data_IF_765584384975
#
_entry.id   IF_765584384975
#
_cell.length_a   1.000
_cell.length_b   1.000
_cell.length_c   1.000
_cell.angle_alpha   90.00
_cell.angle_beta   90.00
_cell.angle_gamma   90.00
#
_symmetry.space_group_name_H-M   'P 1'
#
loop_
_entity.id
_entity.type
_entity.pdbx_description
1 polymer ?
#
# COMPACT_ATOMS: atom_id res chain seq x y z
N UNK A 1 -5.11 -18.68 -10.81
CA UNK A 1 -3.81 -18.24 -11.01
C UNK A 1 -3.96 -17.11 -10.11
N UNK A 2 -2.89 -17.20 -9.47
CA UNK A 2 -2.78 -16.18 -8.34
C UNK A 2 -2.23 -15.13 -8.32
N UNK A 3 -2.60 -13.94 -7.54
CA UNK A 3 -1.45 -12.92 -6.72
C UNK A 3 -0.91 -13.28 -5.67
N UNK A 4 -0.07 -13.41 -5.69
CA UNK A 4 0.78 -13.95 -4.24
C UNK A 4 1.77 -12.60 -3.64
N UNK A 5 0.89 -12.47 -2.19
CA UNK A 5 1.45 -11.40 -1.33
C UNK A 5 2.55 -11.57 -0.41
N UNK A 6 3.12 -11.11 -0.89
CA UNK A 6 4.77 -11.30 0.28
C UNK A 6 4.74 -10.69 1.38
N UNK A 7 4.87 -11.79 2.09
CA UNK A 7 5.48 -11.79 3.67
C UNK A 7 6.37 -10.48 3.77
N UNK A 8 5.72 -9.39 4.83
CA UNK A 8 6.72 -8.54 4.83
C UNK A 8 7.62 -8.98 6.38
N UNK A 9 8.83 -8.03 6.52
CA UNK A 9 9.70 -8.31 7.55
C UNK A 9 8.59 -8.14 8.60
N UNK A 10 8.63 -8.30 9.75
CA UNK A 10 8.14 -8.54 11.54
C UNK A 10 8.47 -6.73 11.60
N UNK A 11 9.89 -6.73 11.46
CA UNK A 11 9.85 -5.07 12.04
C UNK A 11 9.22 -4.22 11.25
N UNK A 12 9.02 -4.08 9.60
CA UNK A 12 8.08 -3.27 9.23
C UNK A 12 6.89 -3.27 9.31
N UNK A 13 6.03 -4.53 10.34
CA UNK A 13 4.67 -4.53 10.29
C UNK A 13 4.70 -3.92 11.80
N UNK A 14 6.15 -4.01 12.34
CA UNK A 14 5.82 -3.66 13.81
C UNK A 14 5.92 -2.13 13.85
N UNK A 15 6.77 -1.36 13.19
CA UNK A 15 6.95 -0.10 12.73
C UNK A 15 5.96 0.63 12.73
N UNK A 16 4.68 0.08 11.62
CA UNK A 16 3.76 0.35 11.22
C UNK A 16 2.51 0.27 12.33
N UNK A 17 2.26 -0.82 13.10
CA UNK A 17 1.82 -0.46 14.17
C UNK A 17 1.88 0.09 14.88
N UNK A 18 3.31 0.63 16.24
CA UNK A 18 3.88 1.51 16.67
C UNK A 18 3.46 2.79 15.98
N UNK A 19 3.56 2.93 14.31
CA UNK A 19 2.89 4.52 14.09
C UNK A 19 1.96 4.55 13.92
N UNK A 20 0.96 3.67 14.10
CA UNK A 20 -0.56 3.78 14.36
C UNK A 20 -1.16 3.50 15.76
N UNK A 21 -0.41 3.34 17.01
CA UNK A 21 -0.90 3.01 17.89
C UNK A 21 -1.64 4.31 18.59
N UNK A 22 -2.36 4.42 19.63
CA UNK A 22 -2.36 5.75 20.83
C UNK A 22 -1.48 6.38 21.12
N UNK A 23 -1.60 7.82 21.06
CA UNK A 23 -0.49 8.56 22.06
C UNK A 23 1.03 8.92 20.70
N UNK A 24 1.08 7.71 19.68
CA UNK A 24 2.34 8.20 18.87
C UNK A 24 2.35 9.53 18.50
N UNK A 25 3.81 9.86 18.20
CA UNK A 25 4.18 11.19 18.08
C UNK A 25 4.30 11.40 16.53
N UNK A 26 3.41 11.33 15.88
CA UNK A 26 3.36 11.34 14.17
C UNK A 26 3.31 13.07 13.44
N UNK A 27 4.25 12.88 12.48
CA UNK A 27 4.24 14.67 11.86
C UNK A 27 3.09 15.06 11.04
N UNK A 28 2.88 16.02 11.62
CA UNK A 28 1.50 16.88 10.91
C UNK A 28 0.52 15.93 10.05
N UNK A 29 1.88 15.92 8.40
CA UNK A 29 1.41 15.19 7.57
C UNK A 29 0.38 14.05 7.80
N UNK A 30 1.36 13.07 8.35
CA UNK A 30 0.39 11.96 8.85
C UNK A 30 -0.95 12.15 9.57
N UNK A 31 -0.06 12.62 10.95
CA UNK A 31 -1.38 12.88 11.68
C UNK A 31 -2.86 13.48 10.64
N UNK A 32 -2.81 14.64 9.47
CA UNK A 32 -3.61 14.90 8.93
C UNK A 32 -4.47 13.66 8.19
N UNK A 33 -3.47 13.06 7.85
CA UNK A 33 -3.94 11.58 7.05
C UNK A 33 -5.52 10.76 7.81
N UNK A 34 -4.65 10.47 8.98
CA UNK A 34 -5.71 10.10 9.70
C UNK A 34 -6.48 10.54 10.98
N UNK A 35 -6.52 12.05 10.89
CA UNK A 35 -8.27 12.66 11.21
C UNK A 35 -9.00 12.57 10.22
N UNK A 36 -8.94 11.84 9.08
CA UNK A 36 -9.83 11.89 8.10
C UNK A 36 -10.46 10.78 7.87
N UNK A 37 -10.36 9.50 8.82
CA UNK A 37 -10.69 8.41 9.06
C UNK A 37 -11.30 8.13 10.11
N UNK A 38 -12.32 7.41 10.20
CA UNK A 38 -13.28 6.98 10.98
C UNK A 38 -13.02 6.49 12.22
N UNK A 39 -11.77 5.91 12.37
CA UNK A 39 -10.81 5.31 13.33
C UNK A 39 -9.57 5.26 13.06
N UNK A 40 -8.47 4.74 13.61
CA UNK A 40 -7.23 4.35 13.30
C UNK A 40 -7.34 3.10 12.46
N UNK A 41 -6.66 3.34 11.14
CA UNK A 41 -7.07 2.36 10.76
C UNK A 41 -5.83 0.89 10.61
N UNK A 42 -5.87 0.01 10.33
CA UNK A 42 -5.20 -1.13 10.77
C UNK A 42 -4.66 -1.42 8.70
N UNK A 43 -3.33 -2.38 9.12
CA UNK A 43 -2.57 -3.01 8.17
C UNK A 43 -3.62 -4.01 7.51
N UNK A 44 -3.98 -3.98 6.01
CA UNK A 44 -4.78 -4.96 5.54
C UNK A 44 -3.51 -5.78 4.62
N UNK A 45 -2.66 -5.35 4.14
CA UNK A 45 -2.05 -5.86 3.30
C UNK A 45 -0.57 -4.96 2.87
N UNK A 46 0.56 -5.20 2.62
CA UNK A 46 2.01 -5.00 2.19
C UNK A 46 2.08 -5.28 1.14
N UNK A 47 2.96 -4.32 0.09
CA UNK A 47 3.62 -4.71 -1.24
C UNK A 47 5.03 -3.70 -1.04
N UNK A 48 5.85 -4.78 -1.23
CA UNK A 48 7.35 -4.81 -1.45
C UNK A 48 7.35 -3.46 -2.33
N UNK A 49 8.22 -2.04 -2.22
CA UNK A 49 8.67 -1.60 -3.03
C UNK A 49 10.01 -1.76 -3.64
N UNK A 50 10.20 -1.97 -4.61
CA UNK A 50 11.36 -2.20 -5.24
C UNK A 50 12.07 -0.93 -6.23
N UNK A 51 13.20 -0.73 -6.15
CA UNK A 51 13.58 0.45 -6.68
C UNK A 51 14.40 0.16 -7.74
N UNK A 52 14.66 0.97 -9.46
CA UNK A 52 15.31 0.81 -10.55
C UNK A 52 16.47 1.66 -10.25
N UNK A 53 17.76 0.96 -10.25
CA UNK A 53 18.71 1.86 -9.86
C UNK A 53 19.77 2.60 -11.35
N UNK A 54 20.39 3.58 -12.07
CA UNK A 54 21.72 3.08 -13.20
C UNK A 54 20.53 4.08 -13.94
N UNK A 55 21.33 4.25 -15.10
CA UNK A 55 21.05 5.32 -16.65
C UNK A 55 20.08 3.68 -17.76
N UNK A 56 20.03 2.89 -17.39
CA UNK A 56 19.66 1.91 -18.22
C UNK A 56 19.02 0.63 -17.43
N UNK A 57 17.81 0.78 -16.48
CA UNK A 57 17.35 -0.36 -15.06
C UNK A 57 16.73 -1.52 -16.13
N UNK A 58 17.43 -2.43 -15.20
CA UNK A 58 16.38 -3.62 -15.16
C UNK A 58 16.04 -3.79 -14.50
N UNK A 59 14.77 -4.64 -14.75
CA UNK A 59 14.12 -5.39 -13.49
C UNK A 59 14.77 -6.30 -12.72
N UNK A 60 15.26 -7.27 -13.44
CA UNK A 60 16.46 -8.36 -12.99
C UNK A 60 17.02 -7.71 -11.54
N UNK A 61 17.41 -6.17 -11.90
CA UNK A 61 18.54 -5.62 -10.76
C UNK A 61 17.53 -4.59 -9.96
N UNK A 62 16.43 -4.70 -9.58
CA UNK A 62 15.56 -3.81 -9.09
C UNK A 62 15.87 -4.44 -7.30
N UNK A 63 16.11 -3.71 -6.72
CA UNK A 63 16.60 -4.40 -5.28
C UNK A 63 15.03 -3.67 -4.30
N UNK A 64 14.74 -4.00 -3.86
CA UNK A 64 13.71 -4.21 -2.54
C UNK A 64 13.95 -3.42 -1.42
N UNK A 65 13.55 -1.96 -1.35
CA UNK A 65 14.17 -0.89 -0.90
C UNK A 65 13.08 -0.49 0.08
N UNK A 66 11.76 -0.95 0.42
CA UNK A 66 10.68 -0.66 1.28
C UNK A 66 9.58 -1.52 1.16
N UNK A 67 8.43 -0.92 1.89
CA UNK A 67 7.09 -1.66 1.79
C UNK A 67 6.12 -0.33 2.14
N UNK A 68 5.07 -0.94 1.43
CA UNK A 68 3.79 0.27 1.45
C UNK A 68 2.76 -0.83 2.15
N UNK A 69 2.31 -0.05 3.08
CA UNK A 69 1.20 -0.93 3.61
C UNK A 69 -0.43 -0.46 3.18
N UNK A 70 -0.88 -0.98 2.59
CA UNK A 70 -2.70 -0.64 2.57
C UNK A 70 -3.43 -1.01 4.18
N UNK A 71 -3.82 0.36 4.45
CA UNK A 71 -4.36 0.37 5.77
C UNK A 71 -6.24 0.63 5.53
N UNK A 72 -6.56 0.05 6.39
CA UNK A 72 -8.51 -0.31 5.81
C UNK A 72 -8.58 0.74 6.67
N UNK A 73 -9.84 1.27 7.00
CA UNK A 73 -11.01 1.84 8.34
C UNK A 73 -10.78 0.66 9.44
N UNK A 74 -10.52 1.44 10.55
CA UNK A 74 -11.24 1.13 11.47
C UNK A 74 -12.73 0.28 11.72
N UNK A 75 -13.11 -1.36 11.39
CA UNK A 75 -14.44 -1.60 11.71
C UNK A 75 -14.99 -0.82 12.92
N UNK A 76 -16.25 0.26 12.66
CA UNK A 76 -16.93 1.01 13.58
C UNK A 76 -17.16 -0.10 14.89
N UNK A 77 -17.08 0.50 16.44
CA UNK A 77 -17.32 -0.18 16.87
C UNK A 77 -18.62 -1.40 17.25
N UNK A 78 -18.88 -2.15 17.13
CA UNK A 78 -19.86 -3.29 17.07
C UNK A 78 -20.70 -2.16 18.36
N UNK A 79 -22.20 -1.35 17.54
CA UNK A 79 -23.14 -0.95 18.85
C UNK A 79 -23.30 -1.97 19.69
N UNK A 80 -22.89 -1.80 21.28
CA UNK A 80 -23.47 -2.53 22.34
C UNK A 80 -25.40 -2.89 21.92
N UNK A 81 -25.22 -4.22 22.39
CA UNK A 81 -26.88 -4.37 22.55
C UNK A 81 -27.62 -2.73 23.48
N UNK A 82 -28.21 -2.26 22.02
CA UNK A 82 -29.20 -1.21 22.56
C UNK A 82 -30.30 -1.32 23.88
N UNK A 83 -29.73 -1.16 24.70
CA UNK A 83 -30.48 -1.59 25.72
C UNK A 83 -31.87 -0.60 25.78
N UNK A 84 -33.07 -1.11 25.26
CA UNK A 84 -34.25 -0.39 25.54
C UNK A 84 -34.88 0.06 26.90
N UNK A 85 -34.08 0.40 27.55
CA UNK A 85 -34.99 0.88 28.99
C UNK A 85 -34.14 2.35 29.63
N UNK A 86 -35.33 3.23 29.75
CA UNK A 86 -34.98 4.42 30.53
C UNK A 86 -34.97 4.04 31.97
N UNK A 87 -33.56 3.51 32.49
CA UNK A 87 -33.30 3.76 34.05
C UNK A 87 -31.86 3.11 34.45
N UNK A 88 -30.72 4.00 34.32
CA UNK A 88 -29.65 3.75 35.21
C UNK A 88 -29.38 4.77 35.46
N UNK A 89 -29.70 4.17 37.04
CA UNK A 89 -28.88 5.15 38.36
C UNK A 89 -27.71 4.45 38.16
N UNK A 90 -27.10 5.61 38.54
CA UNK A 90 -26.00 5.58 38.55
C UNK A 90 -24.59 5.38 39.81
N UNK A 91 -24.46 3.61 40.22
CA UNK A 91 -23.61 3.35 40.49
C UNK A 91 -22.62 2.14 40.24
N UNK A 92 -21.17 2.28 40.03
CA UNK A 92 -20.52 1.10 40.09
C UNK A 92 -19.61 1.36 38.24
N UNK A 93 -18.56 2.40 38.55
CA UNK A 93 -17.23 2.50 38.28
C UNK A 93 -16.23 1.07 38.43
N UNK A 94 -15.98 0.35 37.56
CA UNK A 94 -15.19 -0.70 37.73
C UNK A 94 -14.76 -1.49 36.75
N UNK A 95 -13.73 -1.28 35.99
CA UNK A 95 -12.95 -2.62 35.25
C UNK A 95 -13.74 -2.23 33.93
N UNK A 96 -13.68 -1.24 32.77
CA UNK A 96 -13.08 -1.06 31.43
C UNK A 96 -12.44 -2.17 31.12
N UNK A 97 -12.51 -3.26 30.86
CA UNK A 97 -11.64 -3.80 30.32
C UNK A 97 -11.64 -3.61 28.83
N UNK A 98 -10.56 -2.99 28.68
CA UNK A 98 -10.32 -2.70 26.96
C UNK A 98 -10.86 -3.20 26.79
N UNK A 99 -11.54 -3.77 25.40
CA UNK A 99 -11.99 -4.28 24.59
C UNK A 99 -10.83 -4.99 23.54
N UNK A 100 -9.84 -5.56 23.79
CA UNK A 100 -9.03 -6.09 23.37
C UNK A 100 -9.22 -7.10 22.14
N UNK A 101 -10.21 -6.10 20.63
CA UNK A 101 -10.13 -6.75 19.99
C UNK A 101 -9.21 -7.55 19.26
N UNK A 102 -9.15 -8.98 19.17
CA UNK A 102 -8.40 -9.23 18.12
C UNK A 102 -7.89 -8.48 16.60
N UNK A 103 -6.56 -8.33 16.76
CA UNK A 103 -5.99 -8.09 15.77
C UNK A 103 -6.50 -8.72 14.31
N UNK A 104 -6.76 -8.54 13.54
CA UNK A 104 -7.26 -9.40 12.28
C UNK A 104 -5.43 -9.16 11.60
N UNK A 105 -5.55 -10.16 11.26
CA UNK A 105 -4.20 -10.55 10.49
C UNK A 105 -3.91 -9.86 9.45
N UNK A 106 -2.60 -9.70 8.69
CA UNK A 106 -2.32 -8.83 7.31
C UNK A 106 -2.54 -10.07 6.57
N UNK A 107 -3.35 -9.67 5.35
CA UNK A 107 -3.37 -10.55 4.31
C UNK A 107 -1.92 -10.69 4.10
N UNK A 108 -1.60 -12.36 3.70
CA UNK A 108 -0.34 -12.56 3.16
C UNK A 108 -0.75 -13.91 2.21
N UNK A 109 0.00 -14.44 1.02
CA UNK A 109 0.15 -15.29 0.04
C UNK A 109 -1.36 -14.92 -0.86
N UNK A 110 -2.48 -15.89 -0.98
CA UNK A 110 -2.97 -16.25 -2.24
C UNK A 110 -4.22 -14.50 -1.86
N UNK A 111 -4.23 -13.52 -2.89
CA UNK A 111 -4.65 -12.44 -3.11
C UNK A 111 -6.10 -12.40 -3.34
N UNK A 112 -7.10 -12.02 -2.62
CA UNK A 112 -8.40 -11.83 -3.04
C UNK A 112 -8.52 -10.47 -3.01
N UNK A 113 -9.78 -9.76 -3.62
CA UNK A 113 -9.88 -7.95 -3.56
C UNK A 113 -10.39 -7.76 -2.14
N UNK A 114 -10.62 -8.65 -1.11
CA UNK A 114 -11.38 -8.24 0.12
C UNK A 114 -11.24 -7.09 0.73
N UNK A 115 -12.25 -5.95 0.93
CA UNK A 115 -11.28 -5.20 2.11
C UNK A 115 -10.67 -4.02 1.12
N UNK A 116 -10.07 -3.90 -0.02
CA UNK A 116 -10.07 -3.23 -0.58
C UNK A 116 -10.52 -1.82 -0.74
N UNK A 117 -11.77 -2.11 -0.99
CA UNK A 117 -12.68 -0.81 -0.70
C UNK A 117 -13.13 -0.19 0.87
N UNK A 118 -12.22 -0.72 1.61
CA UNK A 118 -11.60 -0.24 3.06
C UNK A 118 -11.03 0.53 2.75
N UNK A 119 -10.16 0.57 2.22
CA UNK A 119 -8.85 1.29 2.06
C UNK A 119 -8.85 2.45 2.13
N UNK A 120 -7.98 3.57 3.51
CA UNK A 120 -8.11 4.57 3.30
C UNK A 120 -7.05 5.50 3.33
N UNK A 121 -5.73 5.17 3.59
CA UNK A 121 -4.53 4.93 4.00
C UNK A 121 -3.57 4.29 3.41
N UNK A 122 -2.24 4.43 2.99
CA UNK A 122 -1.34 3.97 2.93
C UNK A 122 -0.24 4.39 3.90
N UNK A 123 0.60 3.10 4.36
CA UNK A 123 1.93 3.59 5.30
C UNK A 123 3.14 2.94 4.75
N UNK A 124 4.01 4.22 4.29
CA UNK A 124 5.66 3.51 3.84
C UNK A 124 6.40 3.21 5.11
N UNK A 125 7.42 2.17 4.94
CA UNK A 125 8.45 1.76 5.63
C UNK A 125 9.73 1.98 4.31
N UNK A 126 10.98 2.25 4.69
CA UNK A 126 11.85 2.43 4.06
C UNK A 126 12.81 0.77 4.96
N UNK A 127 13.82 0.27 3.88
CA UNK A 127 14.88 0.05 4.72
C UNK A 127 15.70 0.99 5.05
N UNK A 128 16.05 0.68 6.62
CA UNK A 128 17.15 1.21 7.30
C UNK A 128 18.48 0.49 7.55
N UNK A 129 19.47 1.46 7.99
CA UNK A 129 20.93 -0.05 8.29
C UNK A 129 20.05 -0.68 9.31
N UNK A 130 19.80 0.06 10.67
CA UNK A 130 19.42 -0.60 11.80
C UNK A 130 17.69 -1.39 12.15
N UNK A 131 17.94 -1.42 10.47
CA UNK A 131 15.94 -2.40 10.22
C UNK A 131 14.96 -1.17 9.73
N UNK A 132 13.93 -2.13 9.57
CA UNK A 132 12.77 -0.91 8.64
C UNK A 132 12.36 0.06 9.68
N UNK A 133 12.20 1.27 8.98
CA UNK A 133 11.74 2.53 9.63
C UNK A 133 10.67 3.06 9.07
N UNK A 134 9.70 3.31 9.93
CA UNK A 134 8.59 4.33 9.63
C UNK A 134 8.48 5.36 8.66
N UNK A 135 7.94 5.64 7.38
CA UNK A 135 8.35 7.07 7.02
C UNK A 135 7.43 7.73 6.57
N UNK A 136 6.39 7.79 6.63
CA UNK A 136 5.02 8.71 6.32
C UNK A 136 3.60 7.88 5.96
N UNK A 137 2.79 8.68 6.22
CA UNK A 137 1.33 8.01 5.89
C UNK A 137 0.84 8.82 3.98
N UNK A 138 0.01 8.13 3.45
CA UNK A 138 -0.50 8.71 2.13
C UNK A 138 -2.07 8.52 2.33
N UNK A 139 -2.58 9.61 1.28
CA UNK A 139 -3.91 9.17 1.00
C UNK A 139 -4.25 9.86 -0.13
N UNK A 140 -5.43 9.43 -1.09
CA UNK A 140 -6.44 9.70 -1.96
C UNK A 140 -6.23 9.93 -2.96
N UNK A 141 -5.87 10.11 -4.24
CA UNK A 141 -5.94 9.66 -5.57
C UNK A 141 -4.87 9.13 -5.97
N UNK A 142 -3.54 8.84 -5.06
CA UNK A 142 -2.22 8.19 -5.85
C UNK A 142 -2.32 6.63 -5.15
N UNK A 143 -3.11 6.63 -3.74
CA UNK A 143 -3.41 5.54 -3.21
C UNK A 143 -4.51 4.61 -4.20
N UNK A 144 -5.94 6.09 -4.32
CA UNK A 144 -6.50 5.17 -5.07
C UNK A 144 -6.29 4.05 -6.17
N UNK A 145 -5.58 4.61 -7.39
CA UNK A 145 -4.87 4.83 -8.55
C UNK A 145 -3.82 3.10 -8.27
N UNK A 146 -3.11 3.11 -6.67
CA UNK A 146 -2.54 1.57 -6.80
C UNK A 146 -3.68 0.70 -6.39
N UNK A 147 -4.78 0.95 -5.76
CA UNK A 147 -5.82 -0.35 -5.08
C UNK A 147 -6.58 -0.55 -6.39
N UNK A 148 -7.21 0.35 -7.31
CA UNK A 148 -7.40 0.39 -8.88
C UNK A 148 -6.27 -0.57 -9.43
N UNK A 149 -5.24 -0.48 -9.17
CA UNK A 149 -3.76 -1.44 -10.03
C UNK A 149 -4.40 -2.81 -9.73
N UNK A 150 -4.38 -2.84 -8.18
CA UNK A 150 -4.60 -4.29 -7.75
C UNK A 150 -5.57 -5.15 -7.82
N UNK A 151 -6.81 -4.20 -8.15
CA UNK A 151 -7.86 -4.89 -8.18
C UNK A 151 -8.07 -5.66 -9.63
N UNK A 152 -7.25 -4.40 -10.71
CA UNK A 152 -7.60 -5.39 -12.47
C UNK A 152 -5.86 -6.30 -12.29
N UNK A 153 -5.25 -6.50 -11.42
CA UNK A 153 -4.28 -7.03 -11.74
C UNK A 153 -4.61 -8.50 -10.84
N UNK A 154 -5.41 -8.13 -10.05
CA UNK A 154 -6.67 -9.75 -9.94
C UNK A 154 -7.29 -10.11 -10.58
N UNK A 155 -8.14 -9.42 -11.23
CA UNK A 155 -8.71 -9.82 -12.36
C UNK A 155 -7.91 -9.96 -13.52
N UNK A 156 -7.13 -9.88 -13.94
CA UNK A 156 -6.91 -10.08 -15.16
C UNK A 156 -5.91 -11.59 -14.61
N UNK A 157 -5.12 -11.68 -13.22
CA UNK A 157 -4.85 -13.01 -13.44
C UNK A 157 -5.32 -13.93 -12.50
N UNK A 158 -6.33 -13.85 -12.08
CA UNK A 158 -7.25 -14.85 -11.35
C UNK A 158 -7.70 -16.12 -11.51
N UNK A 159 -7.25 -16.10 -13.43
CA UNK A 159 -8.21 -17.28 -14.01
C UNK A 159 -7.27 -18.20 -14.72
N UNK A 160 -5.95 -18.05 -14.31
CA UNK A 160 -4.83 -18.46 -15.39
C UNK A 160 -4.28 -19.65 -14.47
N UNK A 161 -3.01 -20.13 -15.29
CA UNK A 161 -2.16 -21.11 -13.96
C UNK A 161 -0.75 -20.79 -13.51
N UNK A 162 0.11 -19.82 -13.65
CA UNK A 162 0.83 -19.29 -13.18
C UNK A 162 0.90 -18.25 -11.92
N UNK A 163 1.71 -18.04 -11.30
CA UNK A 163 1.85 -17.18 -10.15
C UNK A 163 2.42 -15.60 -10.59
N UNK A 164 2.06 -14.73 -9.76
CA UNK A 164 2.89 -13.28 -9.85
C UNK A 164 2.65 -12.62 -8.41
N UNK A 165 4.10 -12.45 -8.21
CA UNK A 165 4.42 -11.39 -6.95
C UNK A 165 3.66 -9.74 -7.14
N UNK A 166 2.98 -9.07 -6.92
CA UNK A 166 2.57 -7.94 -7.34
C UNK A 166 3.40 -6.61 -6.19
N UNK A 167 4.46 -5.98 -7.09
CA UNK A 167 5.16 -4.92 -6.43
C UNK A 167 5.20 -3.73 -6.46
N UNK A 168 5.74 -2.58 -6.02
CA UNK A 168 5.43 -1.57 -6.42
C UNK A 168 6.82 -0.98 -6.87
N UNK A 169 6.77 -0.44 -8.01
CA UNK A 169 7.63 0.22 -8.71
C UNK A 169 7.92 1.73 -8.89
N UNK A 170 8.41 2.33 -7.67
CA UNK A 170 8.70 4.28 -8.07
C UNK A 170 9.46 4.42 -9.40
N UNK A 171 9.32 5.01 -10.00
CA UNK A 171 9.91 5.57 -11.39
C UNK A 171 10.38 7.28 -11.33
N UNK A 172 11.51 7.25 -10.05
CA UNK A 172 11.69 8.24 -9.84
C UNK A 172 11.87 10.29 -11.10
N UNK A 173 12.85 9.61 -11.58
CA UNK A 173 13.34 10.24 -12.92
C UNK A 173 11.57 10.41 -13.87
N UNK A 174 10.24 9.82 -13.81
CA UNK A 174 9.38 10.25 -14.40
C UNK A 174 7.83 10.87 -13.13
N UNK A 175 8.19 11.01 -12.07
CA UNK A 175 7.47 11.37 -11.14
C UNK A 175 6.62 10.61 -11.19
N UNK A 176 6.75 9.36 -11.17
CA UNK A 176 5.84 7.82 -11.31
C UNK A 176 5.64 6.71 -11.02
N UNK A 177 4.82 6.17 -10.60
CA UNK A 177 5.25 4.50 -10.08
C UNK A 177 4.14 3.43 -11.21
N UNK A 178 4.21 2.44 -11.05
CA UNK A 178 3.63 1.28 -11.77
C UNK A 178 4.00 0.17 -10.49
N UNK A 179 2.83 -0.45 -10.77
CA UNK A 179 2.45 -2.20 -10.31
C UNK A 179 2.86 -3.23 -11.29
N UNK A 180 4.11 -3.73 -10.49
CA UNK A 180 5.06 -4.79 -11.44
C UNK A 180 4.31 -5.80 -11.07
N UNK A 181 3.70 -6.81 -11.75
CA UNK A 181 3.42 -8.25 -11.67
C UNK A 181 4.56 -9.09 -11.67
N UNK A 182 5.37 -9.42 -11.12
CA UNK A 182 6.81 -10.20 -11.36
C UNK A 182 6.08 -11.74 -11.46
N UNK A 183 6.65 -12.80 -12.51
CA UNK A 183 6.05 -13.60 -12.86
C UNK A 183 7.84 -14.24 -12.25
N UNK A 184 7.10 -15.68 -12.78
CA UNK A 184 8.54 -16.63 -12.34
C UNK A 184 9.44 -16.69 -13.34
N UNK A 185 9.03 -15.90 -14.71
CA UNK A 185 10.13 -16.17 -16.08
C UNK A 185 10.08 -14.38 -16.11
N UNK A 186 10.93 -13.54 -16.58
CA UNK A 186 10.94 -12.12 -17.03
C UNK A 186 10.82 -11.90 -18.15
N UNK A 187 10.27 -12.55 -19.38
CA UNK A 187 9.15 -12.57 -20.05
C UNK A 187 7.72 -12.12 -20.14
N UNK A 188 7.49 -12.86 -18.66
CA UNK A 188 5.93 -13.01 -18.29
C UNK A 188 5.73 -11.95 -17.33
N UNK A 189 6.41 -11.05 -17.18
CA UNK A 189 6.96 -9.95 -16.29
C UNK A 189 5.35 -8.48 -17.00
N UNK A 190 4.57 -8.08 -16.30
CA UNK A 190 4.07 -7.43 -16.26
C UNK A 190 3.78 -5.88 -15.87
N UNK A 191 3.63 -4.70 -16.59
CA UNK A 191 3.80 -3.41 -15.31
C UNK A 191 1.79 -2.45 -15.75
N UNK A 192 1.84 -2.34 -14.88
CA UNK A 192 0.46 -1.64 -14.61
C UNK A 192 1.16 -0.30 -14.26
N UNK A 193 1.06 0.91 -15.12
CA UNK A 193 1.51 2.43 -14.84
C UNK A 193 0.02 2.95 -13.91
N UNK A 194 0.75 3.56 -12.47
CA UNK A 194 -0.29 4.27 -11.50
C UNK A 194 -0.71 5.79 -12.38
N UNK A 195 -1.64 6.16 -12.22
CA UNK A 195 -1.58 7.56 -11.79
C UNK A 195 -1.10 7.93 -11.01
N UNK A 196 -0.37 9.41 -11.37
CA UNK A 196 -0.01 9.94 -12.55
C UNK A 196 0.93 9.44 -13.51
N UNK A 197 0.43 9.13 -14.40
CA UNK A 197 1.55 8.32 -15.13
C UNK A 197 2.58 8.83 -16.01
N UNK A 198 3.55 8.54 -16.32
CA UNK A 198 4.58 9.28 -17.22
C UNK A 198 4.06 9.34 -18.63
N UNK A 199 4.89 10.48 -18.54
CA UNK A 199 4.77 11.29 -20.41
C UNK A 199 4.43 10.55 -21.44
N UNK A 200 3.34 10.48 -22.45
CA UNK A 200 2.99 9.04 -23.07
C UNK A 200 2.76 8.16 -22.85
N UNK A 201 2.32 7.29 -21.61
CA UNK A 201 1.87 6.20 -20.53
C UNK A 201 0.35 6.46 -20.54
N UNK A 202 -0.35 5.47 -21.17
CA UNK A 202 -1.61 5.58 -20.13
C UNK A 202 -1.68 4.84 -18.78
N UNK A 203 -2.47 5.50 -17.71
CA UNK A 203 -2.50 4.81 -16.70
C UNK A 203 -2.92 3.75 -16.71
N UNK A 204 -3.55 2.55 -15.78
CA UNK A 204 -3.68 1.71 -15.73
C UNK A 204 -4.03 0.99 -17.28
N UNK A 205 -2.96 1.09 -17.99
CA UNK A 205 -3.09 0.04 -19.02
C UNK A 205 -1.91 -1.23 -18.32
N UNK A 206 -2.38 -2.18 -18.97
CA UNK A 206 -1.23 -3.51 -18.38
C UNK A 206 -0.12 -3.72 -20.15
N UNK A 207 0.62 -3.62 -19.54
CA UNK A 207 1.64 -3.79 -20.57
C UNK A 207 2.85 -4.31 -20.38
N UNK A 208 3.24 -5.40 -20.96
CA UNK A 208 4.49 -6.02 -20.88
C UNK A 208 5.80 -5.23 -20.60
N UNK A 209 6.36 -5.61 -19.60
CA UNK A 209 7.76 -5.03 -18.97
C UNK A 209 8.51 -4.54 -19.67
N UNK A 210 8.84 -5.17 -20.63
CA UNK A 210 9.93 -4.40 -21.82
C UNK A 210 9.24 -3.67 -22.28
N UNK A 211 8.20 -2.94 -22.77
CA UNK A 211 7.94 -2.35 -23.55
C UNK A 211 7.73 -1.41 -22.62
N UNK A 212 7.20 -1.39 -21.46
CA UNK A 212 7.17 0.14 -20.49
C UNK A 212 8.68 0.49 -20.72
N UNK A 213 9.26 -0.39 -20.29
CA UNK A 213 10.49 0.23 -19.94
C UNK A 213 10.85 0.97 -21.56
N UNK A 214 10.80 0.44 -22.68
CA UNK A 214 11.77 0.80 -23.85
C UNK A 214 10.84 2.25 -24.07
N UNK A 215 9.44 2.60 -23.37
CA UNK A 215 9.22 3.61 -23.72
C UNK A 215 9.65 4.73 -22.52
N UNK A 216 9.56 4.30 -21.93
CA UNK A 216 10.56 5.00 -20.62
C UNK A 216 12.19 5.52 -20.32
N UNK A 217 12.43 4.87 -21.49
CA UNK A 217 14.03 5.13 -22.05
C UNK A 217 14.24 6.01 -22.98
N UNK A 218 12.88 6.07 -23.80
CA UNK A 218 12.93 7.08 -24.98
C UNK A 218 11.78 8.49 -24.39
N UNK A 219 11.35 8.57 -23.23
CA UNK A 219 10.74 9.68 -23.04
C UNK A 219 11.50 10.60 -21.97
N UNK A 220 11.51 11.77 -22.20
CA UNK A 220 11.81 12.64 -21.69
C UNK A 220 11.39 12.82 -20.03
N UNK A 221 13.07 12.52 -19.19
CA UNK A 221 12.79 12.91 -17.66
C UNK A 221 12.00 13.66 -17.45
N UNK A 222 11.54 14.09 -16.25
CA UNK A 222 10.36 14.87 -16.25
C UNK A 222 11.68 15.58 -15.29
N UNK A 223 11.69 16.92 -15.78
CA UNK A 223 12.50 17.79 -15.04
C UNK A 223 12.03 18.28 -13.81
N UNK A 224 12.93 18.31 -12.83
CA UNK A 224 12.29 19.42 -11.47
C UNK A 224 11.88 20.28 -11.69
N UNK A 225 10.88 20.72 -11.71
CA UNK A 225 10.49 21.92 -11.93
C UNK A 225 10.30 23.12 -10.54
N UNK A 226 11.77 23.75 -11.32
CA UNK A 226 12.21 24.73 -10.10
C UNK A 226 10.76 25.57 -9.12
N UNK A 227 10.31 25.05 -8.61
CA UNK A 227 9.77 25.74 -7.58
C UNK A 227 10.80 26.90 -7.58
N UNK A 228 10.01 27.88 -8.33
CA UNK A 228 10.38 29.32 -8.41
C UNK A 228 9.22 29.81 -7.43
N UNK A 229 9.21 29.97 -6.16
CA UNK A 229 8.20 31.60 -5.74
C UNK A 229 7.97 30.89 -4.35
#
# INVERSE_FOLDING_TARGET
MTLHLSQPPAGALNAVRSALAPGAALPPSAAAVLRHSAGRPEPLLALPVHALRGPAPRLAEAECTGWRFLLRAARPAAAGPHCPHESCDAAGAAGAAADVRPERPLMTGEFTEDGLEQVVAAAEVAAGADGPVFSHLSAGPFLDSTVRALRQAWQLVHLSPARYEPRLLPLPEHYASALWLHGELPAEDLLIPLAPAPLGVAAHQVLPAAELLARLANAPAARPTALIG
#
